data_IF_297665716623
#
_entry.id   IF_297665716623
#
_cell.length_a   1.000
_cell.length_b   1.000
_cell.length_c   1.000
_cell.angle_alpha   90.00
_cell.angle_beta   90.00
_cell.angle_gamma   90.00
#
_symmetry.space_group_name_H-M   'P 1'
#
loop_
_entity.id
_entity.type
_entity.pdbx_description
1 polymer ?
#
# COMPACT_ATOMS: atom_id res chain seq x y z
N UNK A 1 54.72 -21.69 22.67
CA UNK A 1 53.77 -21.32 21.46
C UNK A 1 52.78 -21.36 21.36
N UNK A 2 51.91 -22.03 22.47
CA UNK A 2 50.45 -21.88 21.99
C UNK A 2 49.70 -20.69 23.43
N UNK A 3 50.39 -19.94 23.36
CA UNK A 3 49.24 -18.62 24.21
C UNK A 3 48.96 -17.88 22.80
N UNK A 4 49.93 -17.64 21.91
CA UNK A 4 49.22 -16.76 20.64
C UNK A 4 48.37 -17.34 19.64
N UNK A 5 48.70 -18.66 19.86
CA UNK A 5 47.24 -19.87 19.08
C UNK A 5 45.60 -19.55 19.56
N UNK A 6 45.86 -19.17 20.95
CA UNK A 6 44.56 -18.94 21.92
C UNK A 6 44.13 -17.50 21.12
N UNK A 7 45.27 -17.04 21.41
CA UNK A 7 44.65 -15.27 21.19
C UNK A 7 44.04 -14.81 19.74
N UNK A 8 44.37 -15.63 18.48
CA UNK A 8 44.06 -15.61 17.23
C UNK A 8 42.73 -16.11 17.53
N UNK A 9 42.27 -17.40 18.10
CA UNK A 9 41.29 -18.10 17.80
C UNK A 9 39.68 -17.07 18.70
N UNK A 10 40.28 -16.95 19.54
CA UNK A 10 39.15 -15.55 20.54
C UNK A 10 38.53 -14.33 19.31
N UNK A 11 39.77 -13.52 18.51
CA UNK A 11 39.47 -12.25 17.64
C UNK A 11 38.48 -13.15 16.23
N UNK A 12 38.49 -14.23 15.94
CA UNK A 12 37.99 -14.92 14.70
C UNK A 12 36.47 -14.70 15.50
N UNK A 13 36.27 -15.55 16.45
CA UNK A 13 35.13 -15.38 16.89
C UNK A 13 33.83 -14.20 16.50
N UNK A 14 34.72 -13.11 16.60
CA UNK A 14 34.23 -11.37 17.28
C UNK A 14 33.67 -11.23 15.80
N UNK A 15 33.72 -11.27 14.58
CA UNK A 15 33.62 -11.29 13.84
C UNK A 15 32.51 -11.30 12.86
N UNK A 16 31.60 -12.73 13.55
CA UNK A 16 30.62 -13.16 12.83
C UNK A 16 29.14 -13.24 13.50
N UNK A 17 29.85 -11.99 14.59
CA UNK A 17 28.20 -11.75 15.40
C UNK A 17 27.82 -10.31 14.56
N UNK A 18 27.45 -10.21 13.03
CA UNK A 18 26.42 -9.04 12.85
C UNK A 18 26.18 -8.84 11.30
N UNK A 19 25.26 -8.92 11.42
CA UNK A 19 24.40 -8.05 10.39
C UNK A 19 22.96 -9.01 10.15
N UNK A 20 21.94 -9.22 11.24
CA UNK A 20 20.63 -9.64 10.92
C UNK A 20 20.22 -8.17 11.18
N UNK A 21 20.10 -7.18 10.27
CA UNK A 21 19.36 -6.05 10.08
C UNK A 21 18.01 -6.15 9.50
N UNK A 22 17.55 -7.58 9.63
CA UNK A 22 16.47 -7.79 9.10
C UNK A 22 15.39 -6.55 10.07
N UNK A 23 14.60 -6.00 9.59
CA UNK A 23 13.24 -5.45 10.10
C UNK A 23 12.09 -6.32 10.70
N UNK A 24 11.39 -5.92 11.79
CA UNK A 24 10.62 -6.59 12.29
C UNK A 24 9.68 -6.56 11.90
N UNK A 25 8.74 -7.69 11.03
CA UNK A 25 7.75 -7.61 9.94
C UNK A 25 6.30 -8.01 10.83
N UNK A 26 5.60 -7.88 11.52
CA UNK A 26 4.28 -8.21 11.43
C UNK A 26 3.43 -8.57 10.59
N UNK A 27 2.95 -10.23 10.23
CA UNK A 27 2.00 -11.06 9.41
C UNK A 27 1.04 -10.28 9.43
N UNK A 28 0.54 -9.71 8.32
CA UNK A 28 -1.06 -9.19 7.84
C UNK A 28 -1.80 -10.25 7.25
N UNK A 29 -2.92 -10.46 7.34
CA UNK A 29 -4.07 -11.28 6.72
C UNK A 29 -5.29 -10.95 7.63
N UNK A 30 -6.04 -11.53 6.27
CA UNK A 30 -7.91 -11.42 7.24
C UNK A 30 -8.82 -11.76 6.02
N UNK A 31 -9.79 -11.25 6.27
CA UNK A 31 -11.06 -11.35 5.24
C UNK A 31 -12.08 -9.87 5.29
N UNK A 32 -11.80 -9.60 4.07
CA UNK A 32 -12.89 -8.02 3.68
C UNK A 32 -14.48 -8.75 3.84
N UNK A 33 -15.03 -8.13 3.98
CA UNK A 33 -16.92 -8.84 3.85
C UNK A 33 -17.67 -7.22 3.85
N UNK A 34 -18.77 -6.78 2.83
CA UNK A 34 -19.17 -5.67 2.77
C UNK A 34 -20.64 -6.39 2.64
N UNK A 35 -21.57 -6.18 3.71
CA UNK A 35 -23.37 -6.69 3.53
C UNK A 35 -23.04 -8.01 3.85
N UNK A 36 -22.05 -8.70 4.70
CA UNK A 36 -22.14 -10.32 4.78
C UNK A 36 -21.34 -11.12 3.66
N UNK A 37 -21.09 -10.08 2.73
CA UNK A 37 -20.94 -11.18 1.37
C UNK A 37 -19.10 -10.29 1.30
N UNK A 38 -18.33 -11.54 1.02
CA UNK A 38 -17.38 -11.25 1.23
C UNK A 38 -16.78 -10.66 -0.50
N UNK A 39 -15.78 -9.60 -0.25
CA UNK A 39 -15.63 -8.60 -1.47
C UNK A 39 -14.45 -9.66 -2.43
N UNK A 40 -14.87 -9.98 -3.60
CA UNK A 40 -14.28 -10.40 -4.37
C UNK A 40 -12.82 -10.49 -5.09
N UNK A 41 -12.94 -9.35 -5.10
CA UNK A 41 -11.94 -8.56 -5.80
C UNK A 41 -11.55 -6.76 -5.10
N UNK A 42 -10.16 -6.61 -5.39
CA UNK A 42 -10.32 -5.14 -5.41
C UNK A 42 -7.84 -5.01 -4.66
N UNK A 43 -8.43 -4.14 -4.25
CA UNK A 43 -6.67 -4.07 -3.58
C UNK A 43 -7.03 -2.85 -2.25
N UNK A 44 -6.20 -3.52 -0.91
CA UNK A 44 -6.00 -2.99 0.25
C UNK A 44 -4.96 -2.07 -0.01
N UNK A 45 -5.05 -1.27 0.40
CA UNK A 45 -3.80 0.04 0.73
C UNK A 45 -3.65 0.20 2.41
N UNK A 46 -2.61 -0.31 2.52
CA UNK A 46 -2.09 0.44 4.00
C UNK A 46 -0.90 1.42 4.14
N UNK A 47 -0.65 2.58 4.62
CA UNK A 47 -0.50 3.55 4.85
C UNK A 47 0.01 3.80 5.64
N UNK A 48 1.33 4.49 6.24
CA UNK A 48 2.27 4.63 7.27
C UNK A 48 3.10 5.98 7.25
N UNK A 49 2.52 7.19 7.03
CA UNK A 49 3.02 8.32 6.89
C UNK A 49 4.36 8.82 7.46
N UNK A 50 4.27 8.41 8.54
CA UNK A 50 5.37 8.71 9.51
C UNK A 50 6.92 7.99 9.45
N UNK A 51 6.69 6.50 9.20
CA UNK A 51 7.52 5.79 8.72
C UNK A 51 7.84 5.40 7.20
N UNK A 52 7.01 6.41 6.36
CA UNK A 52 7.10 6.50 4.89
C UNK A 52 7.00 5.23 4.13
N UNK A 53 6.20 4.46 5.10
CA UNK A 53 5.53 3.03 4.35
C UNK A 53 4.42 2.65 3.38
N UNK A 54 4.35 2.67 2.31
CA UNK A 54 2.64 2.58 1.34
C UNK A 54 2.88 1.16 0.84
N UNK A 55 1.70 0.42 1.00
CA UNK A 55 1.74 -1.21 0.92
C UNK A 55 0.67 -1.46 0.01
N UNK A 56 0.42 -2.22 -0.64
CA UNK A 56 -0.84 -2.95 -1.49
C UNK A 56 -0.94 -4.53 -1.11
N UNK A 57 -1.91 -4.57 -0.72
CA UNK A 57 -2.16 -6.36 -0.92
C UNK A 57 -3.67 -6.92 -1.82
N UNK A 58 -3.39 -7.14 -2.55
CA UNK A 58 -4.74 -7.48 -3.56
C UNK A 58 -5.89 -8.53 -2.88
N UNK A 59 -6.78 -8.19 -2.96
CA UNK A 59 -8.09 -9.17 -2.29
C UNK A 59 -8.41 -10.36 -3.59
N UNK A 60 -8.36 -11.56 -2.85
CA UNK A 60 -8.59 -13.04 -3.34
C UNK A 60 -10.30 -13.05 -3.92
N UNK A 61 -10.80 -14.20 -4.23
CA UNK A 61 -11.57 -14.30 -5.02
C UNK A 61 -12.86 -14.99 -3.97
N UNK A 62 -11.78 -15.16 -2.37
CA UNK A 62 -13.16 -15.72 -1.18
C UNK A 62 -12.85 -14.31 -0.34
N UNK A 63 -12.79 -13.04 -0.55
CA UNK A 63 -12.30 -12.10 0.24
C UNK A 63 -11.31 -11.83 1.07
N UNK A 64 -10.06 -12.99 1.00
CA UNK A 64 -9.28 -12.89 1.83
C UNK A 64 -7.74 -12.18 1.57
N UNK A 65 -7.28 -11.77 1.98
CA UNK A 65 -5.87 -10.96 1.68
C UNK A 65 -4.68 -11.26 2.57
N UNK A 66 -3.60 -10.94 2.19
CA UNK A 66 -2.45 -11.54 3.13
C UNK A 66 -1.18 -10.79 2.23
N UNK A 67 -0.46 -9.96 3.03
CA UNK A 67 -0.03 -8.58 2.85
C UNK A 67 1.86 -9.56 2.63
N UNK A 68 2.59 -9.33 1.56
CA UNK A 68 3.67 -9.77 1.06
C UNK A 68 4.50 -8.69 0.38
N UNK A 69 5.78 -8.80 0.90
CA UNK A 69 6.64 -7.68 0.46
C UNK A 69 8.18 -8.01 0.22
N UNK A 70 9.08 -7.37 -0.28
CA UNK A 70 10.18 -8.04 -0.73
C UNK A 70 10.93 -8.77 0.28
N UNK A 71 10.65 -8.22 1.60
CA UNK A 71 11.45 -8.49 2.81
C UNK A 71 10.57 -9.95 3.51
N UNK A 72 9.59 -10.30 2.99
CA UNK A 72 9.09 -11.21 3.57
C UNK A 72 7.39 -11.10 3.68
N UNK A 73 6.56 -11.70 4.53
CA UNK A 73 5.32 -11.56 4.81
C UNK A 73 5.02 -10.40 5.73
N UNK A 74 4.20 -9.70 5.39
CA UNK A 74 3.39 -8.56 6.54
C UNK A 74 4.42 -7.33 6.20
N UNK A 75 4.13 -5.92 7.42
CA UNK A 75 4.01 -4.85 7.23
C UNK A 75 5.50 -4.68 8.91
N UNK A 76 6.49 -3.49 8.79
CA UNK A 76 7.09 -3.30 9.67
C UNK A 76 6.04 -2.88 10.82
N UNK A 77 6.08 -2.89 11.74
CA UNK A 77 5.46 -3.12 12.80
C UNK A 77 5.34 -1.24 13.35
N UNK A 78 4.14 -0.79 13.75
CA UNK A 78 3.64 0.70 13.46
C UNK A 78 2.22 0.74 13.39
N UNK A 79 1.54 2.17 13.17
CA UNK A 79 0.74 2.00 13.50
C UNK A 79 0.30 2.53 11.45
N UNK A 80 -1.12 2.08 10.77
CA UNK A 80 -1.17 2.19 9.54
C UNK A 80 -2.88 2.47 9.69
N UNK A 81 -2.72 3.56 8.28
CA UNK A 81 -4.29 3.88 7.79
C UNK A 81 -4.48 2.61 6.91
N UNK A 82 -5.80 1.72 6.79
CA UNK A 82 -6.22 1.24 6.32
C UNK A 82 -7.03 1.35 5.31
N UNK A 83 -7.20 1.29 3.92
CA UNK A 83 -7.90 1.41 2.74
C UNK A 83 -8.78 0.86 2.30
N UNK A 84 -9.63 0.14 1.81
CA UNK A 84 -10.03 -0.64 0.67
C UNK A 84 -10.30 -0.27 -0.27
N UNK A 85 -9.92 -0.70 -1.62
CA UNK A 85 -10.36 -0.05 -2.89
C UNK A 85 -10.93 -1.18 -3.59
N UNK A 86 -12.32 -1.25 -3.35
CA UNK A 86 -12.94 -2.63 -4.50
C UNK A 86 -12.96 -2.00 -5.76
N UNK A 87 -12.97 -2.79 -7.00
CA UNK A 87 -12.76 -2.62 -8.47
C UNK A 87 -14.22 -1.95 -8.53
N UNK A 88 -13.82 -1.15 -9.87
CA UNK A 88 -15.18 -0.34 -9.96
C UNK A 88 -15.98 -0.85 -10.80
N UNK A 89 -16.95 -1.49 -9.97
CA UNK A 89 -18.14 -2.57 -10.29
C UNK A 89 -18.69 -2.02 -11.58
N UNK A 90 -19.20 -2.92 -12.82
CA UNK A 90 -19.86 -2.06 -13.60
C UNK A 90 -21.02 -1.69 -13.33
N UNK A 91 -20.95 -0.18 -14.33
CA UNK A 91 -21.67 0.71 -13.93
C UNK A 91 -22.57 1.16 -13.75
N UNK A 92 -23.25 0.93 -12.58
CA UNK A 92 -24.37 0.36 -12.18
C UNK A 92 -25.26 1.66 -12.67
N UNK A 93 -25.94 0.78 -13.43
CA UNK A 93 -27.21 1.84 -14.55
C UNK A 93 -27.99 2.47 -13.77
N UNK A 94 -27.91 3.69 -13.00
CA UNK A 94 -28.71 4.82 -12.34
C UNK A 94 -29.45 4.45 -13.66
N UNK A 95 -30.87 4.20 -13.13
CA UNK A 95 -31.86 4.60 -13.94
C UNK A 95 -32.75 5.79 -13.41
N UNK A 96 -31.93 6.46 -13.30
CA UNK A 96 -32.60 8.14 -12.98
C UNK A 96 -32.90 8.27 -14.51
N UNK A 97 -34.27 8.63 -14.43
CA UNK A 97 -35.03 8.19 -15.81
C UNK A 97 -34.56 9.62 -16.74
N UNK A 98 -34.67 9.20 -17.83
CA UNK A 98 -35.24 10.52 -19.18
C UNK A 98 -35.23 11.81 -18.56
N UNK A 99 -35.15 12.62 -18.39
CA UNK A 99 -35.32 13.94 -17.83
C UNK A 99 -34.00 15.27 -18.60
N UNK A 100 -34.52 14.94 -19.95
CA UNK A 100 -33.91 16.04 -20.96
C UNK A 100 -34.40 17.41 -19.86
N UNK A 101 -33.67 17.73 -19.73
CA UNK A 101 -33.62 19.40 -19.02
C UNK A 101 -32.26 20.40 -18.55
N UNK A 102 -32.43 20.85 -19.94
CA UNK A 102 -31.38 22.18 -19.35
C UNK A 102 -30.00 22.36 -18.58
N UNK A 103 -28.89 22.67 -20.13
CA UNK A 103 -28.83 23.60 -20.54
C UNK A 103 -28.23 24.83 -19.55
N UNK A 104 -26.45 24.80 -19.97
CA UNK A 104 -26.09 25.77 -19.59
C UNK A 104 -24.61 25.83 -20.08
N UNK A 105 -24.36 26.61 -21.40
CA UNK A 105 -22.47 26.21 -21.60
C UNK A 105 -21.82 27.22 -21.35
N UNK A 106 -21.39 27.45 -19.76
CA UNK A 106 -20.65 28.44 -19.55
C UNK A 106 -19.37 27.94 -19.48
N UNK A 107 -18.75 28.13 -20.47
CA UNK A 107 -17.49 27.98 -20.74
C UNK A 107 -17.01 29.99 -20.87
N UNK A 108 -16.50 30.13 -19.97
CA UNK A 108 -16.12 31.03 -19.76
C UNK A 108 -14.27 31.14 -20.40
N UNK A 109 -14.29 32.22 -21.55
CA UNK A 109 -13.25 31.83 -22.44
C UNK A 109 -12.29 32.26 -21.54
N UNK A 110 -10.84 31.04 -21.49
CA UNK A 110 -9.70 31.86 -20.87
C UNK A 110 -9.55 32.82 -21.59
N UNK A 111 -8.95 33.93 -20.73
CA UNK A 111 -7.74 35.03 -21.39
C UNK A 111 -7.04 34.40 -22.10
N UNK A 112 -6.44 34.41 -23.06
CA UNK A 112 -5.01 34.30 -23.66
C UNK A 112 -3.68 35.19 -23.06
N UNK A 113 -3.11 34.90 -22.16
CA UNK A 113 -2.16 35.96 -22.05
C UNK A 113 -1.13 35.85 -22.65
N UNK A 114 -1.44 36.54 -23.61
CA UNK A 114 -0.48 36.67 -24.86
C UNK A 114 -0.15 38.41 -25.07
N UNK A 115 -0.82 39.31 -24.68
CA UNK A 115 -0.81 40.55 -25.29
C UNK A 115 0.14 42.10 -24.45
N UNK A 116 0.19 41.14 -23.67
CA UNK A 116 1.46 42.26 -22.43
C UNK A 116 2.44 42.25 -22.59
N UNK A 117 3.40 42.88 -23.76
CA UNK A 117 4.58 43.22 -23.62
C UNK A 117 4.64 44.48 -25.04
N UNK A 118 4.36 45.73 -24.35
CA UNK A 118 4.91 46.54 -25.55
C UNK A 118 4.86 47.83 -24.72
#
# INVERSE_FOLDING_TARGET
MHRFRIGLLLIATLVTVGCDRGEKLGRVFGTVTYKDQPITAGVIVFSNPQAGVHMTADLKPDGTYELQTANGFGLPLGTYKVAVNPPVGPPTRSRRGCGCRSGAKNTLPIPRLRDQWA
#
